data_IF_070157214919
#
_entry.id   IF_070157214919
#
_cell.length_a   1.000
_cell.length_b   1.000
_cell.length_c   1.000
_cell.angle_alpha   90.00
_cell.angle_beta   90.00
_cell.angle_gamma   90.00
#
_symmetry.space_group_name_H-M   'P 1'
#
loop_
_entity.id
_entity.type
_entity.pdbx_description
1 polymer ?
#
# COMPACT_ATOMS: atom_id res chain seq x y z
N UNK A 1 -3.04 -11.54 -2.46
CA UNK A 1 -4.31 -10.54 -2.47
C UNK A 1 -4.89 -11.14 -0.97
N UNK A 2 -6.33 -10.51 -0.26
CA UNK A 2 -6.59 -10.23 0.70
C UNK A 2 -6.12 -9.45 2.22
N UNK A 3 -5.79 -8.46 2.08
CA UNK A 3 -5.26 -7.60 2.17
C UNK A 3 -5.73 -6.07 2.62
N UNK A 4 -7.01 -5.82 2.00
CA UNK A 4 -8.16 -5.56 1.87
C UNK A 4 -9.76 -6.17 1.91
N UNK A 5 -10.50 -5.83 2.46
CA UNK A 5 -11.95 -6.40 2.53
C UNK A 5 -12.37 -5.97 1.20
N UNK A 6 -13.14 -6.75 0.43
CA UNK A 6 -14.02 -6.69 -0.90
C UNK A 6 -15.35 -5.79 -0.05
N UNK A 7 -16.03 -4.47 -0.72
CA UNK A 7 -17.71 -4.94 -0.37
C UNK A 7 -18.04 -5.52 -1.01
N UNK A 8 -19.37 -5.93 -0.70
CA UNK A 8 -20.02 -6.90 -0.78
C UNK A 8 -20.20 -7.16 -2.39
N UNK A 9 -21.02 -6.53 -2.81
CA UNK A 9 -21.31 -6.25 -4.21
C UNK A 9 -19.83 -6.88 -4.88
N UNK A 10 -18.36 -6.22 -4.62
CA UNK A 10 -16.85 -6.86 -5.26
C UNK A 10 -16.87 -8.16 -5.06
N UNK A 11 -17.31 -8.45 -3.87
CA UNK A 11 -16.79 -9.89 -3.16
C UNK A 11 -18.11 -11.13 -4.31
N UNK A 12 -19.46 -10.72 -4.08
CA UNK A 12 -20.35 -11.14 -5.23
C UNK A 12 -19.78 -11.52 -6.98
N UNK A 13 -19.68 -9.90 -7.41
CA UNK A 13 -18.97 -10.20 -8.38
C UNK A 13 -17.61 -10.85 -9.08
N UNK A 14 -16.72 -11.24 -7.91
CA UNK A 14 -15.71 -11.84 -7.84
C UNK A 14 -15.78 -13.30 -7.99
N UNK A 15 -16.72 -13.66 -7.10
CA UNK A 15 -17.37 -14.76 -6.79
C UNK A 15 -17.65 -15.39 -8.02
N UNK A 16 -18.76 -14.64 -8.61
CA UNK A 16 -19.05 -15.33 -10.04
C UNK A 16 -18.03 -15.20 -11.18
N UNK A 17 -17.38 -13.97 -11.51
CA UNK A 17 -15.95 -14.61 -12.25
C UNK A 17 -15.38 -15.21 -12.22
N UNK A 18 -14.81 -15.47 -10.98
CA UNK A 18 -13.58 -16.78 -10.81
C UNK A 18 -14.58 -17.99 -10.68
N UNK A 19 -15.46 -18.16 -10.58
CA UNK A 19 -16.23 -19.50 -10.28
C UNK A 19 -16.07 -20.01 -8.93
N UNK A 20 -16.15 -18.96 -7.74
CA UNK A 20 -15.13 -19.32 -6.34
C UNK A 20 -16.92 -20.43 -5.98
N UNK A 21 -16.81 -20.92 -5.08
CA UNK A 21 -18.11 -21.52 -4.03
C UNK A 21 -18.69 -19.95 -3.56
N UNK A 22 -20.50 -19.76 -3.13
CA UNK A 22 -21.09 -19.49 -2.99
C UNK A 22 -20.51 -18.60 -1.47
N UNK A 23 -20.13 -19.29 -0.54
CA UNK A 23 -19.47 -19.15 0.61
C UNK A 23 -18.04 -18.41 1.28
N UNK A 24 -17.57 -17.79 -0.50
CA UNK A 24 -16.18 -17.26 -0.55
C UNK A 24 -17.10 -15.95 -0.13
N UNK A 25 -18.00 -15.72 -0.51
CA UNK A 25 -18.29 -14.02 -0.27
C UNK A 25 -17.73 -13.64 1.03
N UNK A 26 -18.06 -14.68 1.86
CA UNK A 26 -17.89 -14.42 3.41
C UNK A 26 -16.63 -14.04 3.86
N UNK A 27 -15.75 -14.94 3.33
CA UNK A 27 -14.13 -14.38 3.44
C UNK A 27 -13.56 -13.57 2.64
N UNK A 28 -14.36 -12.92 1.93
CA UNK A 28 -13.49 -11.65 0.76
C UNK A 28 -14.39 -10.72 1.43
N UNK A 29 -15.32 -10.56 2.36
CA UNK A 29 -15.55 -9.62 3.19
C UNK A 29 -15.27 -9.13 4.31
N UNK A 30 -14.40 -10.04 4.99
CA UNK A 30 -14.08 -10.32 6.20
C UNK A 30 -12.75 -9.52 6.88
N UNK A 31 -12.45 -9.02 7.66
CA UNK A 31 -11.54 -8.27 8.16
C UNK A 31 -10.34 -8.70 7.79
N UNK A 32 -9.17 -8.71 7.09
CA UNK A 32 -7.99 -9.67 6.97
C UNK A 32 -7.07 -9.63 8.39
N UNK A 33 -6.60 -10.78 8.87
CA UNK A 33 -4.84 -9.88 9.39
C UNK A 33 -4.16 -9.32 8.27
N UNK A 34 -3.73 -8.39 8.40
CA UNK A 34 -2.78 -7.64 7.51
C UNK A 34 -1.54 -7.71 8.14
N UNK A 35 -0.67 -7.48 7.14
CA UNK A 35 1.03 -8.68 6.99
C UNK A 35 0.93 -9.72 6.31
N UNK A 36 1.38 -9.08 4.73
CA UNK A 36 1.82 -10.07 3.89
C UNK A 36 2.86 -10.69 3.54
N UNK A 37 3.93 -10.62 4.63
CA UNK A 37 5.66 -10.69 4.43
C UNK A 37 5.64 -11.78 5.50
N UNK A 38 6.27 -12.95 5.33
CA UNK A 38 6.48 -13.92 6.18
C UNK A 38 8.16 -13.06 7.05
N UNK A 39 8.49 -12.22 7.11
CA UNK A 39 9.83 -11.38 7.61
C UNK A 39 9.81 -9.75 7.55
N UNK A 40 10.22 -9.64 8.71
CA UNK A 40 10.45 -7.92 8.37
C UNK A 40 11.52 -7.44 7.21
N UNK A 41 12.20 -8.44 6.86
CA UNK A 41 13.02 -8.02 5.39
C UNK A 41 12.45 -9.04 4.38
N UNK A 42 11.97 -8.48 3.05
CA UNK A 42 11.24 -8.70 2.10
C UNK A 42 12.53 -9.90 1.47
N UNK A 43 11.88 -11.16 0.90
CA UNK A 43 13.06 -11.64 0.22
C UNK A 43 13.18 -11.30 -1.32
N UNK A 44 11.69 -11.42 -1.86
CA UNK A 44 10.91 -11.21 -2.85
C UNK A 44 11.38 -9.97 -3.57
N UNK A 45 12.49 -9.77 -4.74
CA UNK A 45 13.18 -9.16 -5.44
C UNK A 45 12.37 -7.92 -5.75
N UNK A 46 11.14 -7.91 -5.99
CA UNK A 46 10.56 -6.55 -7.02
C UNK A 46 10.07 -5.66 -5.77
N UNK A 47 9.54 -6.96 -4.02
CA UNK A 47 9.25 -6.17 -3.09
C UNK A 47 10.51 -5.32 -2.27
N UNK A 48 11.61 -5.99 -2.45
CA UNK A 48 13.00 -5.71 -1.51
C UNK A 48 13.57 -4.55 -2.03
N UNK A 49 13.13 -3.40 -3.26
CA UNK A 49 13.83 -2.68 -3.80
C UNK A 49 12.98 -1.49 -3.13
N UNK A 50 11.68 -1.61 -3.00
CA UNK A 50 11.17 -0.52 -2.39
C UNK A 50 11.32 -0.37 -1.09
N UNK A 51 11.76 -1.15 -0.10
CA UNK A 51 12.86 -1.98 0.82
C UNK A 51 13.99 -1.28 1.03
N UNK A 52 15.18 -1.10 -0.15
CA UNK A 52 15.87 0.02 -0.11
C UNK A 52 15.57 0.84 -0.42
N UNK A 53 14.46 1.33 -0.93
CA UNK A 53 14.12 3.27 -0.95
C UNK A 53 14.40 3.57 0.47
N UNK A 54 13.47 2.72 1.06
CA UNK A 54 13.19 3.63 2.63
C UNK A 54 14.46 3.67 3.05
N UNK A 55 15.14 2.76 3.30
CA UNK A 55 16.03 2.58 3.71
C UNK A 55 17.29 3.53 3.30
N UNK A 56 17.29 3.68 2.07
CA UNK A 56 18.03 5.20 1.56
C UNK A 56 17.56 5.95 1.96
N UNK A 57 16.20 6.77 1.57
CA UNK A 57 15.58 7.88 0.97
C UNK A 57 14.62 8.15 2.26
N UNK A 58 14.79 7.21 3.49
CA UNK A 58 14.04 7.71 4.57
C UNK A 58 13.99 8.52 5.65
N UNK A 59 14.91 8.91 5.61
CA UNK A 59 15.57 10.26 6.49
C UNK A 59 15.45 11.39 5.87
N UNK A 60 15.32 11.15 4.55
CA UNK A 60 15.25 12.41 3.48
C UNK A 60 13.90 12.89 3.70
N UNK A 61 13.07 11.85 3.32
CA UNK A 61 11.58 11.79 3.30
C UNK A 61 10.81 12.44 4.45
N UNK A 62 11.47 11.66 5.60
CA UNK A 62 11.24 12.10 7.17
C UNK A 62 11.25 13.91 7.36
N UNK A 63 12.54 13.93 6.97
CA UNK A 63 13.19 15.51 7.06
C UNK A 63 12.27 16.63 6.38
N UNK A 64 11.50 16.18 4.64
CA UNK A 64 10.78 16.81 4.48
C UNK A 64 9.67 17.03 4.33
N UNK A 65 8.92 16.31 4.95
CA UNK A 65 7.52 15.58 5.64
C UNK A 65 7.33 17.00 6.36
N UNK A 66 8.52 16.61 8.33
CA UNK A 66 8.71 17.86 9.07
C UNK A 66 8.98 19.09 8.58
N UNK A 67 9.58 19.65 7.51
CA UNK A 67 9.64 20.83 7.19
C UNK A 67 8.46 21.38 6.23
N UNK A 68 8.12 20.63 5.64
CA UNK A 68 6.60 21.46 5.01
C UNK A 68 5.37 20.80 5.47
N UNK A 69 5.16 19.86 6.35
CA UNK A 69 3.86 19.76 7.51
C UNK A 69 4.07 20.18 8.82
N UNK A 70 5.46 19.92 9.56
CA UNK A 70 5.81 20.10 10.60
C UNK A 70 5.69 18.71 11.68
N UNK A 71 5.47 18.85 12.33
CA UNK A 71 5.81 17.47 13.46
C UNK A 71 4.56 16.42 13.37
N UNK A 72 4.59 15.17 12.63
CA UNK A 72 3.58 14.55 12.34
C UNK A 72 3.93 13.23 11.75
N UNK A 73 3.28 12.41 11.05
CA UNK A 73 3.15 11.32 9.92
C UNK A 73 2.20 11.47 9.19
N UNK A 74 2.80 10.78 8.12
CA UNK A 74 1.86 10.54 6.65
C UNK A 74 1.06 9.15 7.35
N UNK A 75 -0.12 9.32 7.01
CA UNK A 75 -1.37 7.85 7.22
C UNK A 75 -0.77 7.30 6.54
N UNK A 76 -0.80 6.01 6.78
CA UNK A 76 -1.06 4.39 5.77
C UNK A 76 -1.93 3.64 5.95
N UNK A 77 -3.47 4.11 6.83
CA UNK A 77 -5.19 3.93 6.80
C UNK A 77 -5.77 4.66 6.16
N UNK A 78 -5.57 6.22 5.61
CA UNK A 78 -6.15 6.97 5.06
C UNK A 78 -5.15 7.46 3.81
N UNK A 79 -4.78 6.49 3.31
CA UNK A 79 -4.10 6.34 2.22
C UNK A 79 -4.02 5.72 0.90
N UNK A 80 -3.65 6.02 -0.14
CA UNK A 80 -4.03 5.43 -1.43
C UNK A 80 -2.55 5.92 -1.89
N UNK A 81 -2.59 4.44 -2.95
CA UNK A 81 -1.41 4.16 -3.62
C UNK A 81 -1.30 3.84 -5.50
N UNK A 82 -1.33 4.36 -6.11
CA UNK A 82 -1.10 3.99 -7.31
C UNK A 82 -0.07 3.57 -7.93
N UNK A 83 0.29 2.78 -9.10
CA UNK A 83 1.34 2.64 -9.97
C UNK A 83 1.02 2.56 -11.61
N UNK A 84 1.76 3.89 -12.28
CA UNK A 84 1.75 4.58 -13.22
C UNK A 84 3.02 3.80 -14.19
N UNK A 85 3.09 3.19 -15.34
CA UNK A 85 3.76 2.72 -16.63
C UNK A 85 3.88 3.74 -17.18
N UNK A 86 5.49 4.86 -17.23
CA UNK A 86 5.81 6.00 -17.52
C UNK A 86 6.55 5.58 -18.87
N UNK A 87 5.96 6.12 -20.22
CA UNK A 87 7.17 5.45 -21.13
C UNK A 87 8.71 6.20 -21.09
N UNK A 88 9.42 6.03 -21.21
CA UNK A 88 10.85 6.37 -20.87
C UNK A 88 12.29 6.33 -22.33
N UNK A 89 12.40 6.61 -23.15
CA UNK A 89 13.39 6.30 -24.27
C UNK A 89 14.37 5.34 -24.02
N UNK A 90 14.84 5.25 -22.77
CA UNK A 90 16.18 4.06 -22.32
C UNK A 90 15.07 3.11 -21.49
N UNK A 91 13.71 2.98 -21.83
CA UNK A 91 13.09 1.69 -21.44
C UNK A 91 11.61 2.10 -20.37
N UNK A 92 10.22 1.79 -20.26
CA UNK A 92 9.14 2.36 -19.30
C UNK A 92 9.98 2.37 -18.24
N UNK A 93 9.41 3.67 -17.13
CA UNK A 93 9.48 3.16 -16.07
C UNK A 93 8.33 3.06 -14.77
N UNK A 94 8.55 2.78 -13.74
CA UNK A 94 7.09 2.33 -13.00
C UNK A 94 7.58 3.49 -12.03
N UNK A 95 6.04 4.53 -12.16
CA UNK A 95 5.95 5.70 -11.17
C UNK A 95 5.25 5.06 -9.98
N UNK A 96 5.73 4.99 -9.02
CA UNK A 96 4.51 4.92 -7.44
C UNK A 96 4.18 6.07 -6.76
N UNK A 97 2.83 6.56 -6.70
CA UNK A 97 1.94 7.47 -5.99
C UNK A 97 2.01 7.03 -4.73
N UNK A 98 2.78 7.54 -4.01
CA UNK A 98 1.86 7.33 -1.97
C UNK A 98 1.50 8.94 -1.55
N UNK A 99 -0.11 8.19 -1.24
CA UNK A 99 -0.83 9.59 -0.85
C UNK A 99 -1.13 9.20 0.21
N UNK A 100 -1.17 10.05 0.96
CA UNK A 100 -1.38 9.99 2.74
C UNK A 100 -1.43 10.99 3.68
N UNK A 101 -2.82 11.25 4.22
CA UNK A 101 -2.96 11.88 5.13
C UNK A 101 -2.08 12.33 6.11
N UNK A 102 -1.81 13.62 6.16
CA UNK A 102 -1.32 13.85 7.35
C UNK A 102 -1.68 13.92 8.49
N UNK A 103 -0.92 13.70 9.56
CA UNK A 103 -1.08 14.07 10.91
C UNK A 103 -0.61 14.24 11.70
N UNK A 104 -0.78 15.81 12.13
CA UNK A 104 0.04 15.92 13.33
C UNK A 104 0.20 15.42 14.71
N UNK A 105 1.54 15.62 15.39
CA UNK A 105 1.13 15.21 16.49
C UNK A 105 0.75 16.32 17.44
N UNK A 106 0.29 15.71 18.62
CA UNK A 106 -0.37 16.68 19.90
C UNK A 106 0.05 16.11 21.03
N UNK A 107 0.76 17.10 21.63
CA UNK A 107 1.64 16.82 22.85
C UNK A 107 0.91 17.84 24.04
N UNK A 108 -0.56 17.14 24.40
CA UNK A 108 -1.36 17.78 25.10
C UNK A 108 -0.91 17.26 26.69
#
# INVERSE_FOLDING_TARGET
>A
MGQHPFSADEANELVRIVDLPAEATRALTEIPTRGALDGAVPVDPTIYRLYEVIQVYGPALKALIHEDFGDGIMSAINFRADVERIPDPAGDRVRITLDGKFLPYQWG
#
